data_IF_861842843178
#
_entry.id   IF_861842843178
#
_cell.length_a   1.000
_cell.length_b   1.000
_cell.length_c   1.000
_cell.angle_alpha   90.00
_cell.angle_beta   90.00
_cell.angle_gamma   90.00
#
_symmetry.space_group_name_H-M   'P 1'
#
loop_
_entity.id
_entity.type
_entity.pdbx_description
1 polymer ?
#
# COMPACT_ATOMS: atom_id res chain seq x y z
N UNK A 1 11.20 24.41 14.36
CA UNK A 1 10.80 23.12 15.16
C UNK A 1 9.38 22.69 14.65
N UNK A 2 8.73 23.40 14.66
CA UNK A 2 6.97 23.33 14.30
C UNK A 2 6.85 24.55 13.19
N UNK A 3 5.70 24.37 13.03
CA UNK A 3 4.67 25.44 12.16
C UNK A 3 3.48 25.01 12.34
N UNK A 4 2.27 25.87 12.62
CA UNK A 4 0.86 25.68 13.02
C UNK A 4 0.04 25.94 11.21
N UNK A 5 -0.72 25.41 10.78
CA UNK A 5 -1.78 25.59 10.04
C UNK A 5 -3.19 25.72 10.33
N UNK A 6 -4.26 25.50 9.67
CA UNK A 6 -5.48 25.82 9.38
C UNK A 6 -5.76 25.01 8.77
N UNK A 7 -6.41 23.65 8.26
CA UNK A 7 -6.47 23.13 7.15
C UNK A 7 -8.46 23.23 7.85
N UNK A 8 -8.73 24.69 6.84
CA UNK A 8 -10.65 24.68 6.89
C UNK A 8 -10.62 25.59 8.15
N UNK A 9 -11.09 24.97 9.51
CA UNK A 9 -11.56 25.06 10.81
C UNK A 9 -10.62 24.11 11.44
N UNK A 10 -10.15 23.05 11.17
CA UNK A 10 -9.39 22.01 11.48
C UNK A 10 -7.61 22.78 12.19
N UNK A 11 -7.51 23.03 13.20
CA UNK A 11 -5.86 23.30 13.53
C UNK A 11 -5.25 22.18 13.15
N UNK A 12 -3.92 22.27 12.59
CA UNK A 12 -2.67 21.32 12.12
C UNK A 12 -1.47 21.84 12.17
N UNK A 13 -0.67 20.93 13.31
CA UNK A 13 0.88 21.32 13.37
C UNK A 13 1.65 20.18 12.41
N UNK A 14 2.62 21.23 11.40
CA UNK A 14 3.27 20.52 11.19
C UNK A 14 4.63 20.12 11.72
N UNK A 15 5.30 19.60 12.24
CA UNK A 15 6.49 19.07 12.37
C UNK A 15 7.92 18.83 11.86
N UNK A 16 8.27 19.27 11.53
CA UNK A 16 9.75 19.58 10.62
C UNK A 16 11.25 19.51 11.55
N UNK A 17 10.91 18.63 12.85
CA UNK A 17 12.33 18.72 13.67
C UNK A 17 12.09 16.96 13.94
N UNK A 18 13.27 16.26 13.60
CA UNK A 18 12.87 14.63 13.76
C UNK A 18 13.08 14.42 15.00
N UNK A 19 13.56 15.93 16.01
CA UNK A 19 13.36 15.27 17.43
C UNK A 19 12.01 15.06 18.13
N UNK A 20 11.56 15.87 17.60
CA UNK A 20 9.71 15.83 17.91
C UNK A 20 9.33 15.10 17.02
N UNK A 21 9.31 14.59 16.13
CA UNK A 21 8.58 13.45 15.58
C UNK A 21 9.18 12.00 16.37
N UNK A 22 10.19 11.53 16.66
CA UNK A 22 10.19 10.71 17.10
C UNK A 22 9.83 10.83 18.40
N UNK A 23 9.33 11.81 19.77
CA UNK A 23 8.69 11.95 20.57
C UNK A 23 7.57 11.91 20.37
N UNK A 24 7.04 12.09 19.67
CA UNK A 24 5.24 11.87 19.30
C UNK A 24 4.90 10.66 18.34
N UNK A 25 5.71 9.52 17.50
CA UNK A 25 5.67 8.75 16.99
C UNK A 25 6.05 7.30 17.60
N UNK A 26 6.90 7.96 18.45
CA UNK A 26 7.32 6.29 19.64
C UNK A 26 7.50 6.61 20.84
N UNK A 27 8.08 7.85 21.56
CA UNK A 27 7.91 8.17 22.61
C UNK A 27 6.56 8.24 23.38
N UNK A 28 5.69 9.47 22.94
CA UNK A 28 4.41 9.26 23.26
C UNK A 28 3.64 8.64 22.41
N UNK A 29 3.46 7.72 21.64
CA UNK A 29 2.71 7.12 20.83
C UNK A 29 1.29 6.87 21.15
N UNK A 30 0.99 6.59 22.52
CA UNK A 30 0.03 6.18 22.94
C UNK A 30 -1.07 7.63 23.15
N UNK A 31 -0.58 8.44 22.86
CA UNK A 31 -1.37 9.72 22.68
C UNK A 31 -1.38 10.36 21.88
N UNK A 32 -1.31 9.84 20.50
CA UNK A 32 -1.11 9.90 18.97
C UNK A 32 -1.58 8.76 18.33
N UNK A 33 -2.23 8.13 18.72
CA UNK A 33 -2.30 5.84 18.16
C UNK A 33 -3.40 6.83 16.87
N UNK A 34 -4.43 7.18 16.75
CA UNK A 34 -5.21 7.43 15.80
C UNK A 34 -4.93 8.03 15.05
N UNK A 35 -4.80 7.76 13.42
CA UNK A 35 -4.74 8.83 11.80
C UNK A 35 -6.06 9.48 11.96
N UNK A 36 -5.95 10.46 11.20
CA UNK A 36 -6.88 11.70 10.70
C UNK A 36 -7.53 10.43 9.89
N UNK A 37 -8.43 10.53 9.67
CA UNK A 37 -9.88 9.74 8.81
C UNK A 37 -10.19 10.68 7.78
N UNK A 38 -9.92 9.89 6.40
CA UNK A 38 -10.35 10.56 5.39
C UNK A 38 -11.93 10.16 4.94
N UNK A 39 -12.39 9.50 5.50
CA UNK A 39 -13.73 8.86 4.75
C UNK A 39 -14.66 8.45 6.05
N UNK A 40 -15.60 9.61 5.77
CA UNK A 40 -16.73 9.05 6.70
C UNK A 40 -17.32 7.21 7.21
N UNK A 41 -17.29 7.10 8.47
CA UNK A 41 -17.16 5.40 8.54
C UNK A 41 -18.69 4.98 7.51
N UNK A 42 -19.64 5.80 7.35
CA UNK A 42 -20.78 5.63 6.90
C UNK A 42 -21.17 5.37 5.16
N UNK A 43 -19.89 5.72 4.27
CA UNK A 43 -19.66 6.19 2.87
C UNK A 43 -19.48 4.79 2.76
N UNK A 44 -18.57 4.45 3.11
CA UNK A 44 -17.85 3.22 2.05
C UNK A 44 -17.67 2.28 2.82
N UNK A 45 -17.73 0.96 3.39
CA UNK A 45 -17.63 -0.28 3.93
C UNK A 45 -16.29 -0.50 4.27
N UNK A 46 -15.36 -0.75 3.15
CA UNK A 46 -14.09 -1.03 2.69
C UNK A 46 -13.35 -0.36 3.05
N UNK A 47 -12.74 1.19 2.91
CA UNK A 47 -12.64 1.87 3.31
C UNK A 47 -12.91 2.42 4.57
N UNK A 48 -14.00 2.53 4.70
CA UNK A 48 -14.23 2.85 6.36
C UNK A 48 -13.34 1.89 7.43
N UNK A 49 -13.20 0.56 6.73
CA UNK A 49 -12.89 -0.65 7.82
C UNK A 49 -11.18 -0.97 7.51
N UNK A 50 -10.62 -0.21 6.56
CA UNK A 50 -9.12 -0.49 6.39
C UNK A 50 -7.94 -0.20 7.91
N UNK A 51 -6.87 -0.43 7.89
CA UNK A 51 -6.14 -0.53 9.00
C UNK A 51 -5.95 0.79 9.17
N UNK A 52 -5.90 1.49 8.06
CA UNK A 52 -5.47 3.27 8.49
C UNK A 52 -6.62 4.35 8.84
N UNK A 53 -7.88 3.55 8.56
CA UNK A 53 -9.01 4.31 8.78
C UNK A 53 -9.43 4.34 10.22
N UNK A 54 -9.08 2.97 10.63
CA UNK A 54 -9.34 2.28 12.04
C UNK A 54 -8.50 2.78 13.19
N UNK A 55 -9.04 3.42 14.40
CA UNK A 55 -9.20 3.85 15.73
C UNK A 55 -9.17 3.12 16.93
N UNK A 56 -7.95 3.11 17.73
CA UNK A 56 -7.85 2.79 19.27
C UNK A 56 -8.17 1.23 19.58
N UNK A 57 -8.90 0.81 19.90
CA UNK A 57 -8.59 -1.17 20.15
C UNK A 57 -8.80 -1.54 18.71
N UNK A 58 -10.06 -1.08 17.92
CA UNK A 58 -10.04 -1.93 16.32
C UNK A 58 -9.08 -1.98 16.34
N UNK A 59 -8.21 -1.15 16.01
CA UNK A 59 -6.81 -0.51 15.33
C UNK A 59 -5.61 -1.46 15.58
N UNK A 60 -5.62 -1.35 17.12
CA UNK A 60 -4.73 -2.55 17.70
C UNK A 60 -4.78 -3.59 17.28
N UNK A 61 -5.60 -4.20 17.11
CA UNK A 61 -6.63 -5.82 17.04
C UNK A 61 -6.07 -6.37 15.61
N UNK A 62 -6.62 -5.54 14.67
CA UNK A 62 -6.61 -5.67 13.21
C UNK A 62 -4.67 -5.49 12.91
N UNK A 63 -4.40 -4.79 13.86
CA UNK A 63 -2.89 -4.58 13.37
C UNK A 63 -2.03 -5.96 13.89
N UNK A 64 -2.74 -6.38 15.29
CA UNK A 64 -1.76 -7.52 15.86
C UNK A 64 -2.39 -8.54 14.88
N UNK A 65 -3.28 -8.92 14.67
CA UNK A 65 -3.63 -9.98 13.57
C UNK A 65 -3.04 -9.41 12.34
N UNK A 66 -2.45 -8.62 11.97
CA UNK A 66 -1.97 -9.12 9.98
C UNK A 66 -0.70 -8.53 10.15
N UNK A 67 -0.12 -8.14 11.65
CA UNK A 67 1.48 -8.10 11.31
C UNK A 67 2.48 -9.38 11.00
N UNK A 68 1.99 -10.72 11.69
CA UNK A 68 2.27 -11.91 11.33
C UNK A 68 2.59 -12.02 9.98
N UNK A 69 1.50 -11.83 9.31
CA UNK A 69 1.72 -12.34 7.71
C UNK A 69 3.16 -11.58 6.68
N UNK A 70 3.90 -10.64 7.29
CA UNK A 70 5.27 -9.79 7.16
C UNK A 70 6.35 -10.47 7.81
N UNK A 71 6.18 -11.28 8.42
CA UNK A 71 7.18 -12.39 8.66
C UNK A 71 8.45 -12.57 8.02
N UNK A 72 9.86 -12.55 8.29
CA UNK A 72 10.83 -12.98 7.44
C UNK A 72 10.47 -14.42 6.66
N UNK A 73 9.96 -15.25 7.39
CA UNK A 73 10.18 -16.43 6.72
C UNK A 73 8.56 -16.47 5.59
N UNK A 74 7.37 -15.92 5.94
CA UNK A 74 6.26 -15.44 5.41
C UNK A 74 6.82 -14.39 3.77
N UNK A 75 7.81 -13.63 4.30
CA UNK A 75 8.53 -12.70 3.54
C UNK A 75 9.27 -13.38 2.10
N UNK A 76 9.90 -14.90 2.72
CA UNK A 76 11.23 -15.36 1.40
C UNK A 76 9.73 -16.15 1.06
N UNK A 77 8.46 -16.99 1.16
CA UNK A 77 7.92 -17.58 0.85
C UNK A 77 7.36 -16.48 -0.48
N UNK A 78 6.81 -15.52 -0.05
CA UNK A 78 6.06 -13.88 -1.51
C UNK A 78 7.33 -13.72 -2.15
N UNK A 79 8.83 -13.92 -1.93
CA UNK A 79 10.04 -13.45 -2.63
C UNK A 79 9.85 -14.39 -3.94
N UNK A 80 9.78 -15.80 -3.98
CA UNK A 80 9.38 -16.81 -5.23
C UNK A 80 8.38 -16.40 -6.40
N UNK A 81 6.70 -15.52 -5.42
CA UNK A 81 6.12 -15.46 -6.36
C UNK A 81 6.50 -14.01 -7.04
N UNK A 82 6.99 -13.11 -5.96
CA UNK A 82 7.72 -11.71 -6.51
C UNK A 82 8.33 -12.21 -7.96
N UNK A 83 9.64 -12.67 -8.05
CA UNK A 83 10.46 -13.39 -8.69
C UNK A 83 9.75 -13.80 -9.96
N UNK A 84 9.04 -14.37 -9.96
CA UNK A 84 7.99 -15.57 -10.91
C UNK A 84 7.08 -14.06 -11.65
N UNK A 85 6.69 -13.25 -11.04
CA UNK A 85 6.19 -12.03 -11.95
C UNK A 85 7.16 -11.31 -12.89
N UNK A 86 8.32 -10.67 -11.54
CA UNK A 86 9.19 -10.41 -12.50
C UNK A 86 9.76 -10.90 -13.67
N UNK A 87 9.80 -11.76 -14.09
CA UNK A 87 10.13 -13.31 -14.91
C UNK A 87 9.39 -13.43 -16.57
N UNK A 88 7.76 -13.08 -15.76
CA UNK A 88 6.97 -12.87 -16.52
C UNK A 88 6.79 -11.33 -17.16
N UNK A 89 6.89 -10.17 -16.70
CA UNK A 89 7.30 -8.52 -16.85
C UNK A 89 8.44 -8.71 -17.97
N UNK A 90 9.50 -9.53 -17.77
CA UNK A 90 10.50 -9.62 -18.41
C UNK A 90 10.08 -10.22 -19.74
N UNK A 91 9.56 -11.22 -20.30
CA UNK A 91 9.06 -11.86 -21.08
C UNK A 91 8.12 -11.25 -21.60
N UNK A 92 7.20 -10.27 -21.25
CA UNK A 92 6.19 -9.88 -21.79
C UNK A 92 6.94 -8.74 -22.69
N UNK A 93 8.00 -7.90 -22.39
CA UNK A 93 8.52 -6.99 -23.71
C UNK A 93 9.81 -7.47 -24.31
N UNK A 94 10.37 -8.93 -23.92
CA UNK A 94 11.00 -9.77 -25.07
C UNK A 94 10.55 -9.73 -25.64
N UNK A 95 8.86 -10.76 -25.85
CA UNK A 95 7.93 -10.79 -26.48
C UNK A 95 7.87 -10.23 -27.67
N UNK A 96 8.22 -8.42 -27.56
CA UNK A 96 7.49 -7.74 -28.62
C UNK A 96 8.89 -7.59 -29.70
N UNK A 97 9.70 -8.02 -29.37
CA UNK A 97 10.88 -8.30 -30.02
C UNK A 97 11.49 -6.76 -30.85
N UNK A 98 11.22 -5.58 -30.59
CA UNK A 98 11.77 -4.15 -30.78
C UNK A 98 13.14 -4.16 -30.29
N UNK A 99 14.05 -3.39 -30.82
CA UNK A 99 15.61 -2.86 -30.64
C UNK A 99 15.17 -1.91 -29.71
N UNK A 100 14.58 -0.89 -29.54
CA UNK A 100 13.67 0.34 -28.30
C UNK A 100 12.28 -0.15 -28.68
N UNK A 101 12.01 0.02 -27.07
CA UNK A 101 10.46 -0.17 -26.31
C UNK A 101 10.40 0.93 -25.86
N UNK A 102 9.28 1.72 -25.92
CA UNK A 102 8.84 3.02 -24.97
C UNK A 102 7.39 2.84 -24.46
N UNK A 103 7.83 2.63 -23.33
CA UNK A 103 6.48 2.34 -22.56
C UNK A 103 6.05 4.01 -21.55
N UNK A 104 4.91 3.77 -21.12
CA UNK A 104 4.46 4.68 -19.75
C UNK A 104 5.09 4.08 -18.32
N UNK A 105 6.34 4.09 -17.67
CA UNK A 105 6.67 3.77 -16.71
C UNK A 105 5.29 3.48 -15.71
N UNK A 106 4.49 4.67 -15.36
CA UNK A 106 3.62 4.53 -14.15
C UNK A 106 2.65 3.15 -14.65
N UNK A 107 1.91 3.42 -15.71
CA UNK A 107 0.71 2.33 -15.98
C UNK A 107 1.35 0.78 -16.13
N UNK A 108 3.18 0.96 -16.39
CA UNK A 108 3.73 -0.39 -16.93
C UNK A 108 4.22 -0.99 -15.24
N UNK A 109 4.74 -0.41 -14.34
CA UNK A 109 4.64 -0.41 -13.21
C UNK A 109 3.71 -0.38 -11.81
N UNK A 110 2.69 0.09 -12.43
CA UNK A 110 1.66 -0.38 -11.39
C UNK A 110 0.51 -1.58 -11.98
N UNK A 111 0.64 -1.80 -13.15
CA UNK A 111 0.05 -3.20 -13.85
C UNK A 111 1.15 -4.07 -12.95
N UNK A 112 2.64 -4.15 -13.03
CA UNK A 112 3.37 -5.06 -12.44
C UNK A 112 3.02 -5.39 -10.57
N UNK A 113 3.52 -4.51 -9.85
CA UNK A 113 2.80 -4.23 -8.59
C UNK A 113 1.51 -4.75 -8.25
N UNK A 114 0.50 -4.66 -9.24
CA UNK A 114 -0.92 -5.07 -9.05
C UNK A 114 -0.79 -6.36 -9.61
N UNK A 115 -0.66 -7.01 -10.35
CA UNK A 115 0.25 -8.59 -9.98
C UNK A 115 0.57 -9.76 -9.38
N UNK A 116 1.69 -8.42 -8.25
CA UNK A 116 2.44 -8.67 -7.25
C UNK A 116 1.74 -9.12 -6.06
N UNK A 117 0.51 -7.73 -6.08
CA UNK A 117 -0.12 -8.51 -5.35
C UNK A 117 -1.66 -9.00 -5.03
N UNK A 118 -1.80 -9.35 -6.05
CA UNK A 118 -2.90 -10.27 -6.70
C UNK A 118 -2.02 -11.45 -6.18
N UNK A 119 -1.09 -11.97 -6.76
CA UNK A 119 -1.27 -13.36 -6.51
C UNK A 119 0.18 -13.73 -5.36
N UNK A 120 0.42 -12.68 -4.72
CA UNK A 120 0.96 -12.61 -2.98
C UNK A 120 0.24 -12.73 -2.15
N UNK A 121 -1.07 -11.68 -2.22
CA UNK A 121 -1.73 -11.67 -0.92
C UNK A 121 -2.94 -12.41 -1.51
N UNK A 122 -3.43 -12.76 -2.32
CA UNK A 122 -4.87 -13.40 -3.03
C UNK A 122 -4.58 -14.75 -3.52
N UNK A 123 -3.76 -14.58 -3.93
CA UNK A 123 -3.48 -15.93 -4.89
C UNK A 123 -3.35 -16.29 -6.80
N UNK A 124 -3.98 -14.77 -6.71
CA UNK A 124 -4.43 -14.53 -8.44
C UNK A 124 -3.99 -14.31 -8.90
N UNK A 125 -3.49 -15.04 -10.29
CA UNK A 125 -2.82 -14.10 -11.66
C UNK A 125 -3.32 -14.11 -12.86
N UNK A 126 -3.13 -12.59 -12.51
CA UNK A 126 -4.01 -11.76 -13.68
C UNK A 126 -3.44 -11.40 -14.73
N UNK A 127 -2.05 -11.14 -15.13
CA UNK A 127 -1.00 -10.69 -16.12
C UNK A 127 -1.72 -9.69 -16.43
N UNK A 128 -2.09 -8.85 -15.97
CA UNK A 128 -2.27 -7.56 -16.06
C UNK A 128 -1.46 -6.27 -17.24
N UNK A 129 -0.11 -6.85 -17.51
CA UNK A 129 0.16 -6.22 -18.99
C UNK A 129 -0.45 -6.92 -20.38
N UNK A 130 -0.35 -8.54 -20.23
CA UNK A 130 -1.23 -9.43 -20.82
C UNK A 130 -2.82 -9.56 -21.32
N UNK A 131 -3.48 -8.51 -20.26
CA UNK A 131 -4.91 -8.27 -20.07
C UNK A 131 -5.08 -7.35 -19.40
N UNK A 132 -5.33 -6.14 -20.13
CA UNK A 132 -5.10 -4.64 -19.15
C UNK A 132 -6.48 -4.23 -18.80
N UNK A 133 -7.25 -5.06 -19.34
CA UNK A 133 -8.70 -5.19 -18.71
C UNK A 133 -9.03 -5.84 -17.51
N UNK A 134 -8.16 -6.51 -17.00
CA UNK A 134 -8.62 -7.69 -16.04
C UNK A 134 -9.08 -6.76 -14.79
N UNK A 135 -10.54 -7.79 -14.06
CA UNK A 135 -11.21 -6.97 -13.15
C UNK A 135 -10.67 -6.86 -11.68
N UNK A 136 -9.20 -7.21 -11.62
CA UNK A 136 -8.33 -6.91 -10.40
C UNK A 136 -7.67 -5.39 -10.63
N UNK A 137 -7.10 -5.44 -11.61
CA UNK A 137 -7.00 -3.76 -11.96
C UNK A 137 -7.39 -3.35 -12.25
N UNK A 138 -8.95 -2.97 -12.94
CA UNK A 138 -9.90 -1.95 -12.98
C UNK A 138 -10.78 -1.90 -12.13
N UNK A 139 -10.83 -2.89 -11.19
CA UNK A 139 -11.77 -2.36 -9.84
C UNK A 139 -11.11 -2.59 -8.56
N UNK A 140 -9.75 -3.25 -8.57
CA UNK A 140 -9.17 -3.01 -7.13
C UNK A 140 -8.03 -1.90 -6.78
#
# INVERSE_FOLDING_TARGET
RYCGVYQFYLPTLILRDPDLIKQITVKDFDHFVDHRSFVPEDSDPLFAKNLFSLTGQKWRDMRSTLSPTFTSSKMKFMFSLISQNGEQFVKHFLKQNQDIITVEMKDTFTRFTNDVIANTAFGVKCDSLGQPKNEFYMMG
#
